data_IF_775891654867
#
_entry.id   IF_775891654867
#
_cell.length_a   1.000
_cell.length_b   1.000
_cell.length_c   1.000
_cell.angle_alpha   90.00
_cell.angle_beta   90.00
_cell.angle_gamma   90.00
#
_symmetry.space_group_name_H-M   'P 1'
#
loop_
_entity.id
_entity.type
_entity.pdbx_description
1 polymer ?
#
# COMPACT_ATOMS: atom_id res chain seq x y z
N UNK A 1 13.43 7.04 -5.25
CA UNK A 1 12.79 6.69 -6.07
C UNK A 1 11.74 5.64 -6.26
N UNK A 2 10.27 6.08 -6.43
CA UNK A 2 9.02 5.37 -5.52
C UNK A 2 8.78 3.52 -6.86
N UNK A 3 8.45 2.49 -6.61
CA UNK A 3 8.83 1.24 -7.21
C UNK A 3 7.29 1.72 -8.21
N UNK A 4 6.69 2.21 -7.95
CA UNK A 4 5.02 2.58 -8.63
C UNK A 4 5.84 3.48 -10.00
N UNK A 5 6.74 4.23 -10.39
CA UNK A 5 7.23 5.08 -11.25
C UNK A 5 7.85 4.15 -12.40
N UNK A 6 8.88 2.81 -12.04
CA UNK A 6 9.52 2.24 -12.74
C UNK A 6 8.59 0.65 -13.50
N UNK A 7 7.28 0.88 -12.94
CA UNK A 7 6.31 -0.71 -13.07
C UNK A 7 5.32 -0.20 -13.07
N UNK A 8 4.64 0.92 -12.76
CA UNK A 8 3.06 0.76 -12.69
C UNK A 8 2.20 1.53 -13.00
N UNK A 9 2.65 2.59 -14.18
CA UNK A 9 1.06 3.76 -14.32
C UNK A 9 0.97 4.86 -13.25
N UNK A 10 -0.11 4.89 -13.73
CA UNK A 10 -0.95 6.29 -12.87
C UNK A 10 -1.10 6.06 -11.70
N UNK A 11 -0.70 6.78 -11.03
CA UNK A 11 -1.18 6.71 -9.27
C UNK A 11 -2.40 6.24 -8.86
N UNK A 12 -3.33 7.16 -9.90
CA UNK A 12 -4.36 6.34 -9.62
C UNK A 12 -5.06 5.21 -9.37
N UNK A 13 -4.59 4.29 -10.20
CA UNK A 13 -4.61 2.73 -10.40
C UNK A 13 -4.10 1.94 -9.22
N UNK A 14 -3.54 2.90 -8.11
CA UNK A 14 -3.06 2.30 -6.68
C UNK A 14 -3.45 2.56 -5.72
N UNK A 15 -3.55 1.55 -5.13
CA UNK A 15 -3.95 1.46 -3.21
C UNK A 15 -2.82 1.88 -2.72
N UNK A 16 -2.56 2.80 -1.64
CA UNK A 16 -1.68 2.20 -0.42
C UNK A 16 -2.40 2.59 0.89
N UNK A 17 -1.47 2.23 1.60
CA UNK A 17 -2.04 1.69 2.95
C UNK A 17 -1.32 1.58 3.82
N UNK A 18 -1.02 2.24 5.75
CA UNK A 18 -0.14 1.42 6.84
C UNK A 18 -0.79 0.08 7.22
N UNK A 19 0.25 -0.70 8.00
CA UNK A 19 -0.18 -1.37 8.89
C UNK A 19 1.10 -2.38 9.57
N UNK A 20 0.77 -3.20 10.24
CA UNK A 20 1.34 -4.13 10.98
C UNK A 20 2.07 -5.36 10.72
N UNK A 21 0.82 -5.37 9.63
CA UNK A 21 1.12 -6.99 9.03
C UNK A 21 0.59 -7.13 7.36
N UNK A 22 1.76 -6.59 6.52
CA UNK A 22 1.77 -6.47 5.32
C UNK A 22 1.02 -7.53 4.00
N UNK A 23 1.50 -8.89 4.33
CA UNK A 23 1.21 -10.00 3.99
C UNK A 23 -0.70 -10.20 4.24
N UNK A 24 -0.81 -10.06 5.49
CA UNK A 24 -2.07 -10.45 5.70
C UNK A 24 -3.19 -8.84 5.15
N UNK A 25 -2.83 -7.97 5.17
CA UNK A 25 -3.34 -7.26 4.31
C UNK A 25 -3.67 -7.12 2.71
N UNK A 26 -2.26 -7.19 1.78
CA UNK A 26 -1.98 -7.59 0.24
C UNK A 26 -2.77 -8.97 -0.02
N UNK A 27 -2.74 -9.81 0.58
CA UNK A 27 -2.75 -11.10 0.18
C UNK A 27 -4.45 -11.89 0.88
N UNK A 28 -4.68 -11.32 1.87
CA UNK A 28 -5.92 -11.66 2.44
C UNK A 28 -7.27 -10.85 2.62
N UNK A 29 -7.09 -9.51 3.05
CA UNK A 29 -8.03 -8.60 2.85
C UNK A 29 -8.41 -7.71 1.60
N UNK A 30 -7.28 -7.60 1.00
CA UNK A 30 -7.34 -6.84 -0.13
C UNK A 30 -7.08 -7.61 -1.44
N UNK A 31 -7.02 -9.25 -1.05
CA UNK A 31 -7.32 -10.31 -2.22
C UNK A 31 -6.51 -10.18 -3.07
N UNK A 32 -5.12 -9.37 -3.31
CA UNK A 32 -4.08 -9.14 -4.31
C UNK A 32 -3.46 -10.94 -4.47
N UNK A 33 -3.02 -10.49 -5.79
CA UNK A 33 -2.92 -12.02 -6.72
C UNK A 33 -0.74 -12.10 -6.19
N UNK A 34 -0.64 -12.32 -5.37
CA UNK A 34 0.83 -12.97 -4.95
C UNK A 34 1.74 -13.00 -6.07
N UNK A 35 1.28 -13.91 -7.15
CA UNK A 35 2.34 -14.75 -8.14
C UNK A 35 2.10 -13.37 -9.28
N UNK A 36 1.03 -13.00 -9.70
CA UNK A 36 0.93 -11.88 -10.91
C UNK A 36 0.57 -10.85 -10.65
N UNK A 37 0.31 -10.09 -9.47
CA UNK A 37 0.18 -8.60 -8.92
C UNK A 37 1.16 -8.12 -8.77
N UNK A 38 0.94 -6.68 -9.05
CA UNK A 38 1.71 -6.03 -8.30
C UNK A 38 1.31 -5.14 -7.50
N UNK A 39 2.48 -5.28 -6.78
CA UNK A 39 2.29 -4.84 -5.32
C UNK A 39 3.42 -4.89 -4.51
N UNK A 40 3.72 -4.06 -3.63
CA UNK A 40 5.17 -4.10 -2.76
C UNK A 40 5.05 -3.76 -1.34
N UNK A 41 5.16 -4.02 -0.47
CA UNK A 41 5.58 -3.44 0.95
C UNK A 41 6.74 -3.18 1.80
N UNK A 42 7.25 -2.10 2.21
CA UNK A 42 8.45 -1.98 3.07
C UNK A 42 7.87 -1.40 4.52
N UNK A 43 9.04 -1.69 5.55
CA UNK A 43 9.56 -1.43 6.73
C UNK A 43 9.40 0.00 6.95
N UNK A 44 8.82 0.64 7.40
CA UNK A 44 9.36 2.28 7.44
C UNK A 44 9.97 2.27 8.83
N UNK A 45 10.08 1.48 9.68
CA UNK A 45 10.95 2.09 10.91
C UNK A 45 9.85 2.08 11.97
N UNK A 46 8.90 3.04 11.87
CA UNK A 46 8.12 3.90 12.59
C UNK A 46 6.53 4.09 12.13
N UNK A 47 5.42 4.17 13.19
CA UNK A 47 4.56 4.75 12.83
C UNK A 47 3.91 6.22 11.86
N UNK A 48 5.13 7.35 12.38
CA UNK A 48 5.32 8.69 11.36
C UNK A 48 5.76 8.36 10.22
N UNK A 49 6.49 7.52 9.86
CA UNK A 49 7.51 7.56 8.88
C UNK A 49 6.43 6.61 8.18
N UNK A 50 5.68 5.31 8.38
CA UNK A 50 4.30 4.82 7.57
C UNK A 50 3.58 5.90 7.24
N UNK A 51 3.13 6.42 8.53
CA UNK A 51 2.23 7.98 7.67
C UNK A 51 2.25 8.41 6.76
N UNK A 52 3.63 9.18 7.02
CA UNK A 52 4.25 10.34 6.07
C UNK A 52 4.67 9.98 4.55
N UNK A 53 4.59 8.26 4.71
CA UNK A 53 5.08 8.08 3.15
C UNK A 53 3.28 7.49 2.56
N UNK A 54 2.30 6.95 3.58
CA UNK A 54 0.80 7.12 3.59
C UNK A 54 0.37 8.42 2.59
N UNK A 55 0.66 9.39 3.52
CA UNK A 55 0.14 10.95 3.00
C UNK A 55 0.75 11.23 1.57
N UNK A 56 2.13 11.11 1.32
CA UNK A 56 2.89 11.52 0.68
C UNK A 56 2.82 10.17 -0.80
N UNK A 57 2.17 9.01 -0.62
CA UNK A 57 1.67 8.37 -1.56
C UNK A 57 -0.16 8.83 -2.38
N UNK A 58 -0.48 9.27 -1.05
CA UNK A 58 -2.05 10.03 -1.39
C UNK A 58 -1.96 11.40 -2.10
N UNK A 59 -0.91 12.03 -1.91
CA UNK A 59 -1.10 13.16 -2.81
C UNK A 59 -0.71 13.14 -3.89
N UNK A 60 0.08 12.19 -4.31
CA UNK A 60 0.52 11.76 -5.72
C UNK A 60 -0.73 10.99 -6.55
N UNK A 61 -1.77 10.76 -5.73
CA UNK A 61 -3.02 10.00 -6.29
C UNK A 61 -3.19 8.59 -5.76
N UNK A 62 -2.59 8.05 -5.10
CA UNK A 62 -3.10 6.54 -4.99
C UNK A 62 -4.16 6.91 -3.85
N UNK A 63 -5.27 5.66 -4.11
CA UNK A 63 -6.51 5.48 -3.45
C UNK A 63 -5.94 5.42 -1.74
N UNK A 64 -6.54 5.12 -1.12
CA UNK A 64 -6.49 4.73 0.71
C UNK A 64 -7.78 4.30 0.71
N UNK A 65 -7.68 3.63 2.08
CA UNK A 65 -8.90 3.86 3.12
C UNK A 65 -8.75 4.47 4.61
N UNK A 66 -9.30 4.57 5.39
CA UNK A 66 -8.83 5.17 6.83
C UNK A 66 -8.33 4.05 7.60
N UNK A 67 -7.45 3.19 7.09
CA UNK A 67 -7.19 2.39 7.69
C UNK A 67 -5.74 2.78 8.75
N UNK A 68 -6.35 3.46 9.86
CA UNK A 68 -5.58 3.73 10.98
C UNK A 68 -4.65 2.88 11.37
N UNK A 69 -3.53 2.69 11.41
CA UNK A 69 -2.90 1.86 12.08
C UNK A 69 -2.52 2.04 13.74
N UNK A 70 -2.52 0.82 14.44
CA UNK A 70 -2.13 1.60 16.16
C UNK A 70 -0.57 1.47 15.55
N UNK A 71 -0.05 1.55 17.10
CA UNK A 71 1.52 2.12 17.81
C UNK A 71 2.29 0.93 17.23
N UNK A 72 1.96 -0.58 16.76
CA UNK A 72 2.33 -1.35 16.07
C UNK A 72 2.82 -1.37 14.78
N UNK A 73 1.90 -0.34 13.88
CA UNK A 73 1.75 -0.27 12.10
C UNK A 73 3.51 0.59 12.03
N UNK A 74 3.91 0.22 11.28
CA UNK A 74 5.14 0.53 10.62
C UNK A 74 5.58 0.38 9.43
N UNK A 75 4.58 -0.41 8.79
CA UNK A 75 4.86 -0.80 7.26
C UNK A 75 4.14 -0.26 6.37
N UNK A 76 4.42 0.67 5.46
CA UNK A 76 3.61 0.85 3.76
C UNK A 76 3.58 -0.23 3.36
N UNK A 77 2.30 -0.50 2.76
CA UNK A 77 2.19 -1.58 1.40
C UNK A 77 1.32 -0.73 0.24
N UNK A 78 1.54 -0.88 -1.10
CA UNK A 78 1.03 0.12 -1.94
C UNK A 78 0.17 -1.58 -3.29
N UNK A 79 -0.42 -1.31 -3.94
CA UNK A 79 -1.19 -2.90 -4.87
C UNK A 79 -1.67 -1.79 -5.83
N UNK A 80 -1.53 -2.63 -7.23
CA UNK A 80 -2.30 -2.13 -8.60
C UNK A 80 -3.73 -2.57 -7.88
N UNK A 81 -4.81 -1.74 -8.51
CA UNK A 81 -5.77 -2.34 -8.10
C UNK A 81 -6.45 -2.93 -9.20
N UNK A 82 -7.39 -4.02 -9.24
CA UNK A 82 -7.69 -5.02 -10.38
C UNK A 82 -9.17 -5.37 -10.19
N UNK A 83 -9.94 -5.95 -11.16
CA UNK A 83 -11.03 -6.27 -11.04
C UNK A 83 -11.55 -7.14 -9.52
N UNK A 84 -10.00 -7.89 -9.28
CA UNK A 84 -10.35 -9.12 -8.30
C UNK A 84 -10.17 -8.50 -6.79
N UNK A 85 -9.03 -7.39 -6.91
CA UNK A 85 -8.47 -6.56 -5.49
C UNK A 85 -9.97 -5.72 -5.19
N UNK A 86 -9.90 -6.06 -3.38
CA UNK A 86 -11.10 -5.64 -2.68
C UNK A 86 -10.88 -4.14 -1.99
N UNK A 87 -10.75 -3.02 -1.83
CA UNK A 87 -10.75 -2.07 -1.20
C UNK A 87 -10.79 -1.51 0.12
#
# INVERSE_FOLDING_TARGET
MVHIDQHGGDYRNWYAGITADPRRRLFNEHNVDEKNGQWIFRDAGSNAAARQAEDALHALGCKGGPGGGDGATRFVYAYRITPTTIE
#
